data_IF_522311352841
#
_entry.id   IF_522311352841
#
_cell.length_a   1.000
_cell.length_b   1.000
_cell.length_c   1.000
_cell.angle_alpha   90.00
_cell.angle_beta   90.00
_cell.angle_gamma   90.00
#
_symmetry.space_group_name_H-M   'P 1'
#
loop_
_entity.id
_entity.type
_entity.pdbx_description
1 polymer ?
#
# COMPACT_ATOMS: atom_id res chain seq x y z
N UNK A 1 13.78 23.32 -2.11
CA UNK A 1 12.98 24.02 -2.07
C UNK A 1 11.95 23.40 -3.39
N UNK A 2 11.92 22.36 -3.69
CA UNK A 2 11.53 21.86 -4.69
C UNK A 2 10.46 20.61 -3.81
N UNK A 3 10.56 20.08 -2.98
CA UNK A 3 9.71 18.85 -2.62
C UNK A 3 8.57 19.83 -2.12
N UNK A 4 8.70 20.74 -1.55
CA UNK A 4 7.22 21.07 -1.02
C UNK A 4 5.83 21.43 -1.88
N UNK A 5 6.47 21.28 -3.09
CA UNK A 5 5.34 21.61 -4.58
C UNK A 5 4.89 20.73 -4.65
N UNK A 6 5.47 19.88 -4.89
CA UNK A 6 4.88 17.90 -5.72
C UNK A 6 4.26 17.62 -4.29
N UNK A 7 4.57 17.67 -2.92
CA UNK A 7 3.31 17.33 -2.12
C UNK A 7 2.61 18.15 -1.87
N UNK A 8 2.55 19.14 -2.13
CA UNK A 8 1.02 20.12 -1.95
C UNK A 8 0.23 19.78 -3.38
N UNK A 9 0.65 19.44 -4.56
CA UNK A 9 -0.28 19.46 -5.93
C UNK A 9 -1.00 17.89 -5.46
N UNK A 10 0.05 17.00 -5.46
CA UNK A 10 0.01 15.46 -4.91
C UNK A 10 -1.36 15.03 -3.96
N UNK A 11 -1.93 16.17 -3.01
CA UNK A 11 -2.60 16.45 -2.15
C UNK A 11 -3.81 17.04 -2.14
N UNK A 12 -4.11 17.93 -3.35
CA UNK A 12 -4.82 18.47 -3.48
C UNK A 12 -5.81 17.68 -4.76
N UNK A 13 -4.73 17.19 -5.94
CA UNK A 13 -5.67 16.13 -6.32
C UNK A 13 -6.15 15.12 -5.77
N UNK A 14 -5.82 14.43 -4.98
CA UNK A 14 -6.09 13.24 -4.29
C UNK A 14 -7.33 13.70 -3.62
N UNK A 15 -7.41 15.14 -2.72
CA UNK A 15 -8.54 15.80 -2.36
C UNK A 15 -9.78 16.14 -3.67
N UNK A 16 -9.24 16.41 -4.85
CA UNK A 16 -10.15 16.42 -5.87
C UNK A 16 -10.84 15.26 -6.27
N UNK A 17 -10.48 14.71 -6.61
CA UNK A 17 -10.66 13.19 -6.72
C UNK A 17 -11.41 12.30 -6.07
N UNK A 18 -11.69 12.08 -4.62
CA UNK A 18 -12.56 12.15 -3.79
C UNK A 18 -13.23 12.49 -3.65
N UNK A 19 -13.39 13.88 -3.98
CA UNK A 19 -14.37 14.81 -3.87
C UNK A 19 -15.47 14.21 -5.26
N UNK A 20 -14.97 14.54 -6.45
CA UNK A 20 -15.58 13.97 -7.54
C UNK A 20 -16.23 12.61 -7.04
N UNK A 21 -15.45 11.74 -6.33
CA UNK A 21 -15.81 10.22 -6.38
C UNK A 21 -17.38 10.40 -5.62
N UNK A 22 -17.30 10.82 -4.36
CA UNK A 22 -17.69 11.18 -3.57
C UNK A 22 -19.68 11.79 -4.20
N UNK A 23 -19.13 13.00 -4.94
CA UNK A 23 -20.64 13.91 -5.06
C UNK A 23 -21.02 13.08 -6.30
N UNK A 24 -20.37 11.87 -7.12
CA UNK A 24 -21.21 11.35 -8.25
C UNK A 24 -21.52 10.08 -7.45
N UNK A 25 -21.85 9.79 -6.20
CA UNK A 25 -22.08 8.56 -5.56
C UNK A 25 -21.46 7.68 -6.54
N UNK A 26 -20.19 7.69 -6.99
CA UNK A 26 -19.50 6.57 -7.97
C UNK A 26 -19.13 5.29 -6.81
N UNK A 27 -18.96 5.37 -5.85
CA UNK A 27 -18.96 4.37 -4.77
C UNK A 27 -19.86 3.51 -4.59
N UNK A 28 -21.30 4.44 -5.01
CA UNK A 28 -22.47 2.88 -4.96
C UNK A 28 -22.29 2.26 -5.90
N UNK A 29 -21.77 2.69 -7.27
CA UNK A 29 -21.57 1.96 -8.42
C UNK A 29 -20.60 0.70 -8.24
N UNK A 30 -19.74 0.55 -7.63
CA UNK A 30 -19.03 -0.27 -7.35
C UNK A 30 -19.93 -1.69 -7.25
N UNK A 31 -20.04 -2.36 -8.20
CA UNK A 31 -20.71 -3.63 -8.49
C UNK A 31 -19.56 -4.88 -8.12
N UNK A 32 -19.84 -5.54 -6.76
CA UNK A 32 -18.87 -6.47 -6.81
C UNK A 32 -18.74 -7.60 -7.83
N UNK A 33 -19.87 -7.74 -8.43
CA UNK A 33 -19.69 -8.60 -9.95
C UNK A 33 -18.99 -8.32 -10.56
N UNK A 34 -18.61 -7.54 -10.94
CA UNK A 34 -18.05 -6.34 -12.26
C UNK A 34 -16.79 -6.45 -11.50
N UNK A 35 -15.72 -6.46 -10.01
CA UNK A 35 -14.57 -6.72 -10.35
C UNK A 35 -14.12 -6.17 -9.04
N UNK A 36 -13.66 -6.05 -8.16
CA UNK A 36 -12.57 -5.78 -6.82
C UNK A 36 -12.89 -4.24 -7.06
N UNK A 37 -12.84 -3.83 -5.77
CA UNK A 37 -13.52 -2.43 -5.58
C UNK A 37 -11.95 -1.78 -5.53
N UNK A 38 -10.87 -1.87 -5.27
CA UNK A 38 -9.29 -1.35 -5.70
C UNK A 38 -9.02 -1.33 -7.43
N UNK A 39 -9.63 -2.23 -8.08
CA UNK A 39 -9.83 -1.96 -9.68
C UNK A 39 -10.91 -0.60 -10.20
N UNK A 40 -12.06 -0.98 -9.61
CA UNK A 40 -12.81 -0.08 -9.56
C UNK A 40 -12.59 1.58 -9.15
N UNK A 41 -11.41 1.74 -7.69
CA UNK A 41 -11.34 3.30 -7.80
C UNK A 41 -9.49 3.36 -8.80
N UNK A 42 -9.11 2.57 -9.27
CA UNK A 42 -8.11 2.52 -10.43
C UNK A 42 -8.43 3.14 -11.66
N UNK A 43 -9.17 2.42 -12.38
CA UNK A 43 -10.29 3.07 -13.18
C UNK A 43 -11.03 4.22 -12.82
N UNK A 44 -11.42 4.41 -12.29
CA UNK A 44 -12.01 5.63 -11.71
C UNK A 44 -11.06 7.15 -11.89
N UNK A 45 -9.50 7.04 -11.15
CA UNK A 45 -8.69 7.09 -10.92
C UNK A 45 -7.99 7.73 -12.16
N UNK A 46 -7.64 7.16 -12.97
CA UNK A 46 -7.87 6.93 -14.49
C UNK A 46 -8.81 8.20 -15.62
N UNK A 47 -9.73 7.31 -15.58
CA UNK A 47 -10.74 8.59 -15.85
C UNK A 47 -10.25 9.93 -15.32
N UNK A 48 -10.34 10.21 -14.10
CA UNK A 48 -10.26 11.24 -13.33
C UNK A 48 -9.26 12.42 -14.18
N UNK A 49 -7.86 11.34 -14.05
CA UNK A 49 -6.70 12.09 -14.56
C UNK A 49 -6.66 12.48 -15.89
N UNK A 50 -7.36 11.66 -16.98
CA UNK A 50 -7.51 11.60 -18.34
C UNK A 50 -8.68 13.23 -18.28
N UNK A 51 -9.16 13.03 -18.12
CA UNK A 51 -10.20 14.35 -17.59
C UNK A 51 -9.75 15.46 -16.98
N UNK A 52 -8.62 15.53 -16.64
CA UNK A 52 -8.19 16.96 -15.74
C UNK A 52 -6.70 17.61 -17.24
N UNK A 53 -6.33 16.19 -17.82
CA UNK A 53 -5.60 16.45 -18.93
C UNK A 53 -6.13 17.27 -20.18
N UNK A 54 -6.99 16.76 -20.36
CA UNK A 54 -7.65 17.18 -21.70
C UNK A 54 -8.93 18.32 -21.04
N UNK A 55 -8.82 18.85 -20.26
CA UNK A 55 -9.99 20.30 -19.66
C UNK A 55 -8.17 20.99 -19.24
N UNK A 56 -7.33 20.68 -19.06
CA UNK A 56 -5.70 21.88 -18.82
C UNK A 56 -5.71 21.76 -20.49
N UNK A 57 -5.42 20.95 -21.39
CA UNK A 57 -5.03 20.85 -22.24
C UNK A 57 -6.04 21.93 -23.45
N UNK A 58 -7.19 21.89 -22.90
CA UNK A 58 -8.54 22.67 -23.73
C UNK A 58 -8.56 24.37 -22.97
N UNK A 59 -8.42 24.73 -21.56
CA UNK A 59 -7.78 25.95 -21.52
C UNK A 59 -6.33 26.40 -22.17
N UNK A 60 -5.72 25.90 -22.16
CA UNK A 60 -4.07 26.41 -23.03
C UNK A 60 -4.49 26.77 -24.48
N UNK A 61 -6.08 26.23 -25.51
CA UNK A 61 -6.21 26.54 -26.31
C UNK A 61 -7.20 27.38 -26.82
N UNK A 62 -7.90 28.13 -25.25
CA UNK A 62 -8.53 29.33 -25.97
C UNK A 62 -7.90 30.65 -25.75
N UNK A 63 -7.10 30.90 -25.12
CA UNK A 63 -5.76 31.97 -25.56
C UNK A 63 -4.93 32.22 -26.21
N UNK A 64 -5.64 33.04 -27.44
CA UNK A 64 -4.82 33.19 -28.92
C UNK A 64 -3.74 33.43 -28.68
N UNK A 65 -2.46 32.33 -28.22
CA UNK A 65 -1.27 32.77 -28.54
C UNK A 65 -0.75 31.54 -29.15
N UNK A 66 -0.43 31.39 -30.41
CA UNK A 66 0.42 29.80 -30.90
C UNK A 66 1.60 29.64 -29.60
N UNK A 67 1.26 29.00 -29.19
CA UNK A 67 2.24 27.89 -27.92
C UNK A 67 2.95 27.54 -28.86
N UNK A 68 4.36 27.70 -29.48
CA UNK A 68 5.24 27.04 -29.58
C UNK A 68 5.07 25.75 -29.40
N UNK A 69 4.60 24.42 -30.68
CA UNK A 69 4.57 23.06 -30.54
C UNK A 69 6.13 22.99 -29.93
N UNK A 70 6.03 22.93 -28.41
CA UNK A 70 7.07 22.07 -28.01
C UNK A 70 6.51 20.37 -28.37
N UNK A 71 7.66 20.24 -29.52
CA UNK A 71 7.97 18.93 -29.81
C UNK A 71 7.58 17.70 -28.63
N UNK A 72 6.68 16.41 -28.55
CA UNK A 72 7.21 16.06 -27.12
C UNK A 72 8.46 16.05 -27.17
N UNK A 73 9.11 16.66 -26.71
CA UNK A 73 10.33 16.55 -25.97
C UNK A 73 10.51 14.80 -25.61
N UNK A 74 11.06 14.48 -26.11
CA UNK A 74 11.51 13.22 -24.61
C UNK A 74 11.43 14.07 -23.50
N UNK A 75 10.88 13.94 -22.45
CA UNK A 75 10.61 13.92 -21.28
C UNK A 75 11.71 12.93 -20.97
N UNK A 76 12.71 12.97 -20.56
CA UNK A 76 13.77 11.68 -20.09
C UNK A 76 12.71 11.18 -18.77
N UNK A 77 11.75 10.53 -19.53
CA UNK A 77 10.90 9.96 -18.34
C UNK A 77 11.84 9.49 -17.34
N UNK A 78 12.00 9.87 -15.81
CA UNK A 78 13.14 9.19 -15.26
C UNK A 78 12.10 7.99 -15.00
N UNK A 79 13.08 6.95 -15.36
CA UNK A 79 12.35 5.24 -15.56
C UNK A 79 12.53 4.97 -14.02
N UNK A 80 12.56 5.50 -13.27
CA UNK A 80 12.75 5.26 -11.76
C UNK A 80 11.57 6.44 -11.44
N UNK A 81 10.88 7.35 -11.42
CA UNK A 81 9.88 7.78 -11.62
C UNK A 81 8.42 6.88 -11.35
N UNK A 82 8.01 6.55 -10.37
CA UNK A 82 6.29 5.53 -10.63
C UNK A 82 5.50 5.90 -10.64
N UNK A 83 4.86 5.69 -11.83
CA UNK A 83 3.16 5.79 -12.62
C UNK A 83 2.10 6.25 -11.09
N UNK A 84 1.27 7.37 -11.73
CA UNK A 84 -0.04 7.24 -10.81
C UNK A 84 -0.31 6.20 -9.79
N UNK A 85 -0.60 5.29 -10.78
CA UNK A 85 -1.27 4.17 -10.74
C UNK A 85 -0.40 3.01 -9.92
N UNK A 86 0.94 3.13 -9.27
CA UNK A 86 1.99 2.64 -8.91
C UNK A 86 2.06 2.85 -7.71
N UNK A 87 1.85 4.25 -7.82
CA UNK A 87 2.04 5.06 -6.38
C UNK A 87 0.84 4.66 -5.67
N UNK A 88 -0.99 4.77 -6.33
CA UNK A 88 -1.72 4.38 -5.88
C UNK A 88 -1.92 2.96 -5.17
N UNK A 89 -1.56 2.21 -6.11
CA UNK A 89 -1.02 0.61 -5.67
C UNK A 89 -0.29 0.36 -4.52
N UNK A 90 0.75 1.39 -4.23
CA UNK A 90 2.19 0.86 -3.06
C UNK A 90 0.85 1.80 -2.08
N UNK A 91 0.22 2.95 -1.89
CA UNK A 91 -0.48 3.37 -0.45
C UNK A 91 -0.87 2.97 -0.15
N UNK A 92 -2.12 2.19 -0.76
CA UNK A 92 -3.16 1.19 -0.51
C UNK A 92 -2.75 -0.06 -0.25
N UNK A 93 -0.81 -0.36 -0.21
CA UNK A 93 -0.82 -1.72 0.20
C UNK A 93 -0.20 -1.37 1.71
N UNK A 94 0.41 0.02 1.35
CA UNK A 94 0.64 0.45 2.97
C UNK A 94 -0.33 0.75 4.33
N UNK A 95 -1.28 0.88 3.43
CA UNK A 95 -2.71 1.58 4.01
C UNK A 95 -3.24 0.06 4.88
N UNK A 96 -3.12 -1.09 3.78
CA UNK A 96 -3.98 -2.24 4.08
C UNK A 96 -2.67 -2.87 5.43
N UNK A 97 -1.48 -2.93 5.10
CA UNK A 97 -0.23 -3.02 6.26
C UNK A 97 -0.68 -2.23 7.29
N UNK A 98 -0.70 -0.66 7.50
CA UNK A 98 -0.67 -0.48 8.40
C UNK A 98 -1.83 -0.72 9.26
N UNK A 99 -3.41 -0.82 9.12
CA UNK A 99 -4.59 -1.21 9.99
C UNK A 99 -4.37 -2.91 9.89
N UNK A 100 -3.78 -3.16 9.62
CA UNK A 100 -3.15 -5.12 10.32
C UNK A 100 -2.09 -4.74 11.31
N UNK A 101 -0.97 -3.94 11.14
CA UNK A 101 -0.64 -4.00 12.59
C UNK A 101 -1.08 -3.15 13.52
N UNK A 102 -2.45 -2.22 13.58
CA UNK A 102 -2.66 -1.47 14.36
C UNK A 102 -3.42 -2.54 14.68
N UNK A 103 -4.41 -3.64 14.40
CA UNK A 103 -5.12 -4.50 15.19
C UNK A 103 -4.25 -5.64 15.60
N UNK A 104 -3.02 -6.19 14.93
CA UNK A 104 -2.24 -6.52 15.87
C UNK A 104 -1.75 -6.45 17.48
N UNK A 105 -1.27 -4.84 17.22
CA UNK A 105 -0.74 -4.29 18.69
C UNK A 105 -2.04 -4.22 19.62
N UNK A 106 -3.51 -3.90 19.15
CA UNK A 106 -4.59 -4.17 20.06
C UNK A 106 -4.83 -6.14 20.99
N UNK A 107 -4.26 -6.26 19.80
CA UNK A 107 -4.32 -7.89 20.21
C UNK A 107 -3.36 -8.11 20.72
N UNK A 108 -2.22 -8.18 20.51
CA UNK A 108 -1.53 -7.82 21.72
C UNK A 108 -1.43 -7.52 23.20
N UNK A 109 -1.57 -6.48 23.06
CA UNK A 109 -2.22 -5.25 24.67
C UNK A 109 -3.00 -5.96 25.23
N UNK A 110 -4.23 -7.05 24.56
CA UNK A 110 -5.20 -7.42 25.52
C UNK A 110 -4.69 -8.65 25.71
N UNK A 111 -3.99 -9.40 25.09
CA UNK A 111 -2.72 -9.98 25.73
C UNK A 111 -2.04 -10.24 26.52
N UNK A 112 -1.56 -8.62 26.79
CA UNK A 112 -0.83 -7.93 28.09
C UNK A 112 0.93 -8.30 27.57
N UNK A 113 0.73 -8.55 26.03
CA UNK A 113 2.14 -8.37 25.21
C UNK A 113 3.06 -7.18 24.53
N UNK A 114 1.78 -6.14 24.67
CA UNK A 114 2.15 -4.82 24.32
C UNK A 114 4.18 -4.38 24.40
N UNK A 115 4.63 -4.92 24.88
CA UNK A 115 5.82 -4.52 25.44
C UNK A 115 6.54 -5.27 24.76
N UNK A 116 6.66 -6.45 24.62
CA UNK A 116 6.91 -7.35 22.96
C UNK A 116 6.83 -6.83 22.21
N UNK A 117 5.49 -6.63 21.89
CA UNK A 117 5.23 -6.39 20.57
C UNK A 117 5.63 -4.82 19.85
N UNK A 118 5.68 -4.02 20.71
CA UNK A 118 6.90 -2.73 20.75
C UNK A 118 8.02 -3.11 20.65
N UNK A 119 8.96 -4.03 20.68
CA UNK A 119 9.78 -4.13 20.30
C UNK A 119 10.38 -4.72 19.35
N UNK A 120 9.46 -5.92 18.62
CA UNK A 120 9.47 -6.35 17.77
C UNK A 120 8.59 -5.81 16.48
N UNK A 121 7.89 -5.24 16.27
CA UNK A 121 7.15 -4.47 15.74
C UNK A 121 7.78 -4.02 14.25
N UNK A 122 9.23 -3.26 14.42
CA UNK A 122 9.62 -3.25 13.12
C UNK A 122 10.60 -4.46 12.29
N UNK A 123 10.36 -5.97 12.94
CA UNK A 123 11.01 -7.04 12.22
C UNK A 123 9.81 -7.73 11.52
N UNK A 124 8.27 -7.44 11.69
CA UNK A 124 7.82 -7.97 11.43
C UNK A 124 7.60 -7.99 9.52
N UNK A 125 7.96 -6.64 9.19
CA UNK A 125 7.81 -6.91 7.63
C UNK A 125 9.11 -7.16 7.28
N UNK A 126 10.36 -6.79 7.52
CA UNK A 126 11.83 -7.18 7.54
C UNK A 126 12.78 -7.96 8.42
N UNK A 127 12.96 -9.29 8.19
CA UNK A 127 13.77 -10.29 9.21
C UNK A 127 14.95 -9.62 9.96
N UNK A 128 14.49 -9.21 11.20
CA UNK A 128 16.31 -9.14 11.45
C UNK A 128 17.25 -9.96 11.05
N UNK A 129 18.74 -9.06 11.35
CA UNK A 129 19.71 -9.81 10.73
C UNK A 129 20.21 -11.05 11.96
N UNK A 130 21.40 -11.88 12.04
CA UNK A 130 22.21 -12.29 13.15
C UNK A 130 22.09 -11.73 14.40
N UNK A 131 22.91 -10.48 13.56
CA UNK A 131 23.31 -9.34 15.03
C UNK A 131 22.08 -8.87 15.22
N UNK A 132 21.02 -8.51 14.99
CA UNK A 132 19.88 -7.64 15.64
C UNK A 132 18.87 -8.39 16.47
N UNK A 133 18.81 -10.07 15.97
CA UNK A 133 18.43 -11.36 17.04
C UNK A 133 19.47 -11.02 17.81
N UNK A 134 19.96 -11.12 18.23
CA UNK A 134 20.97 -11.53 19.20
C UNK A 134 21.18 -10.04 20.34
N UNK A 135 20.58 -8.85 19.81
CA UNK A 135 21.15 -7.72 20.39
C UNK A 135 19.05 -7.59 20.90
N UNK A 136 18.41 -8.01 20.32
CA UNK A 136 17.07 -7.92 21.01
C UNK A 136 16.89 -8.93 21.72
N UNK A 137 17.24 -9.78 21.53
CA UNK A 137 17.07 -10.94 22.55
C UNK A 137 17.95 -10.71 24.17
N UNK A 138 19.08 -10.37 23.88
CA UNK A 138 19.65 -9.59 25.15
C UNK A 138 19.30 -8.38 25.88
N UNK A 139 18.16 -7.58 24.99
CA UNK A 139 17.59 -6.26 25.46
C UNK A 139 16.20 -7.04 26.30
N UNK A 140 15.84 -8.05 25.81
CA UNK A 140 14.21 -8.63 26.44
C UNK A 140 14.71 -9.78 27.22
N UNK A 141 15.83 -9.74 27.66
CA UNK A 141 16.19 -11.29 29.03
C UNK A 141 15.58 -12.44 28.11
N UNK A 142 15.87 -12.22 26.43
CA UNK A 142 14.75 -13.87 26.21
C UNK A 142 15.98 -14.25 25.42
N UNK A 143 15.83 -16.16 25.27
CA UNK A 143 16.66 -16.75 24.61
C UNK A 143 16.07 -16.68 22.90
N UNK A 144 17.33 -16.62 21.86
CA UNK A 144 17.19 -16.18 20.41
C UNK A 144 15.66 -17.06 20.25
N UNK A 145 16.08 -18.62 20.14
CA UNK A 145 15.39 -19.19 19.60
C UNK A 145 13.83 -18.92 20.16
N UNK A 146 13.24 -18.50 21.53
CA UNK A 146 12.23 -18.15 21.49
C UNK A 146 11.51 -16.60 21.22
N UNK A 147 12.92 -15.42 20.87
CA UNK A 147 12.46 -14.51 20.36
C UNK A 147 11.87 -14.95 18.82
N UNK A 148 13.02 -15.75 18.40
CA UNK A 148 12.60 -16.18 16.90
C UNK A 148 11.14 -16.61 16.55
N UNK A 149 11.00 -17.48 17.22
CA UNK A 149 8.97 -17.85 17.46
C UNK A 149 8.12 -17.17 17.95
N UNK A 150 8.83 -16.68 18.89
CA UNK A 150 7.22 -15.02 19.16
C UNK A 150 7.52 -14.12 17.98
N UNK A 151 8.62 -14.10 17.15
CA UNK A 151 8.45 -12.90 15.73
C UNK A 151 7.65 -13.23 14.59
N UNK A 152 8.08 -14.95 14.51
CA UNK A 152 7.53 -16.18 13.59
C UNK A 152 6.09 -15.97 13.85
N UNK A 153 5.31 -16.73 15.03
CA UNK A 153 3.97 -16.37 15.36
C UNK A 153 3.36 -15.14 14.76
N UNK A 154 4.12 -13.44 15.40
CA UNK A 154 3.46 -12.24 15.08
C UNK A 154 3.55 -12.00 13.51
N UNK A 155 4.28 -12.69 13.10
CA UNK A 155 4.28 -12.75 11.03
C UNK A 155 2.98 -13.24 10.54
N UNK A 156 2.95 -14.37 11.48
CA UNK A 156 1.79 -15.37 10.86
C UNK A 156 0.67 -14.45 11.02
N UNK A 157 0.27 -14.20 12.58
CA UNK A 157 -1.20 -13.65 12.25
C UNK A 157 -0.35 -12.08 11.82
N UNK A 158 -0.08 -11.17 11.37
CA UNK A 158 -0.22 -10.40 10.60
C UNK A 158 -0.57 -10.41 9.45
N UNK A 159 0.03 -11.76 8.89
CA UNK A 159 -0.85 -12.22 7.25
C UNK A 159 -2.18 -12.20 7.78
N UNK A 160 -2.63 -13.29 8.82
CA UNK A 160 -4.03 -12.96 9.33
C UNK A 160 -5.33 -12.00 8.62
N UNK A 161 -4.31 -11.44 9.65
CA UNK A 161 -4.84 -9.51 9.78
C UNK A 161 -5.09 -8.63 8.30
N UNK A 162 -3.83 -9.05 7.79
CA UNK A 162 -3.78 -8.53 6.26
C UNK A 162 -4.94 -9.29 5.43
N UNK A 163 -5.27 -10.14 5.48
CA UNK A 163 -6.45 -11.33 4.75
C UNK A 163 -7.70 -10.75 5.02
N UNK A 164 -7.79 -10.44 6.36
CA UNK A 164 -9.25 -10.09 6.74
C UNK A 164 -9.17 -8.56 6.12
N UNK A 165 -8.34 -7.90 6.35
CA UNK A 165 -8.57 -6.25 5.64
C UNK A 165 -9.16 -6.48 4.39
N UNK A 166 -8.37 -7.40 3.73
CA UNK A 166 -8.76 -7.57 2.09
C UNK A 166 -10.23 -8.24 2.04
N UNK A 167 -10.53 -9.26 2.79
CA UNK A 167 -11.34 -10.23 2.95
C UNK A 167 -13.08 -8.85 2.67
N UNK A 168 -12.55 -8.23 3.51
CA UNK A 168 -13.66 -6.51 3.71
C UNK A 168 -14.06 -6.58 2.41
N UNK A 169 -12.66 -6.27 1.44
CA UNK A 169 -13.24 -5.66 -0.38
C UNK A 169 -13.25 -6.48 -1.15
N UNK A 170 -13.46 -7.72 -0.96
CA UNK A 170 -13.60 -8.98 -2.11
C UNK A 170 -15.18 -9.82 -1.93
N UNK A 171 -15.05 -10.28 -2.68
CA UNK A 171 -16.69 -10.98 -2.52
C UNK A 171 -16.49 -12.65 -2.90
N UNK A 172 -15.00 -13.36 -3.47
CA UNK A 172 -14.79 -14.13 -3.48
C UNK A 172 -13.54 -15.00 -2.99
N UNK A 173 -12.74 -16.18 -2.64
CA UNK A 173 -11.69 -16.83 -2.60
C UNK A 173 -10.60 -16.49 -3.32
N UNK A 174 -10.70 -16.36 -4.75
CA UNK A 174 -9.85 -16.21 -6.01
C UNK A 174 -9.55 -14.70 -6.30
N UNK A 175 -10.69 -13.83 -5.88
CA UNK A 175 -10.47 -12.49 -5.78
C UNK A 175 -9.54 -11.98 -4.68
N UNK A 176 -9.60 -12.47 -3.20
CA UNK A 176 -8.61 -12.65 -2.55
C UNK A 176 -7.13 -13.31 -2.23
N UNK A 177 -6.85 -14.29 -3.08
CA UNK A 177 -5.75 -14.44 -3.71
C UNK A 177 -5.15 -13.43 -4.63
N UNK A 178 -5.73 -13.24 -5.68
CA UNK A 178 -4.88 -12.06 -6.54
C UNK A 178 -4.98 -10.49 -5.88
N UNK A 179 -5.67 -10.58 -4.88
CA UNK A 179 -5.25 -9.00 -3.88
C UNK A 179 -4.65 -9.07 -3.15
N UNK A 180 -3.76 -10.29 -2.61
CA UNK A 180 -2.80 -11.03 -1.85
C UNK A 180 -1.44 -10.63 -2.77
N UNK A 181 -1.78 -11.36 -3.93
CA UNK A 181 -0.41 -11.10 -5.16
C UNK A 181 -0.30 -9.65 -5.33
N UNK A 182 -1.76 -8.86 -5.85
CA UNK A 182 -0.90 -7.31 -6.19
C UNK A 182 -0.11 -6.56 -4.95
N UNK A 183 -1.31 -6.61 -3.79
CA UNK A 183 -0.18 -6.21 -2.40
C UNK A 183 1.29 -6.71 -2.86
N UNK A 184 1.74 -7.81 -2.65
CA UNK A 184 2.98 -8.43 -2.77
C UNK A 184 4.09 -7.37 -4.14
N UNK A 185 3.21 -7.39 -4.97
CA UNK A 185 3.92 -6.61 -5.76
C UNK A 185 4.13 -5.03 -6.09
N UNK A 186 3.11 -4.77 -5.58
CA UNK A 186 3.15 -3.21 -5.09
C UNK A 186 4.39 -3.00 -4.02
N UNK A 187 4.78 -3.90 -3.24
CA UNK A 187 5.74 -3.55 -2.09
C UNK A 187 6.81 -4.69 -2.35
N UNK A 188 7.28 -5.01 -3.18
CA UNK A 188 8.83 -5.84 -3.53
C UNK A 188 9.89 -5.58 -2.20
N UNK A 189 10.46 -6.88 -2.25
CA UNK A 189 11.20 -6.87 -0.98
C UNK A 189 10.64 -6.65 0.67
N UNK A 190 9.47 -6.92 0.90
CA UNK A 190 8.78 -6.87 1.92
C UNK A 190 8.13 -8.16 2.68
N UNK A 191 8.51 -8.68 3.41
CA UNK A 191 8.47 -10.33 3.64
C UNK A 191 7.16 -10.39 4.13
N UNK A 192 6.02 -10.13 3.03
CA UNK A 192 4.65 -10.90 3.10
C UNK A 192 4.85 -12.62 2.44
N UNK A 193 6.10 -13.02 2.13
CA UNK A 193 6.20 -13.92 1.77
C UNK A 193 5.51 -15.29 2.25
N UNK A 194 5.07 -16.26 1.81
CA UNK A 194 3.93 -17.26 1.86
C UNK A 194 5.10 -17.93 2.79
N UNK A 195 4.68 -18.09 4.30
CA UNK A 195 5.39 -19.39 5.26
C UNK A 195 5.92 -20.82 3.93
N UNK A 196 7.08 -20.43 3.75
CA UNK A 196 7.52 -21.72 3.15
C UNK A 196 7.54 -22.72 4.19
N UNK A 197 6.84 -23.57 3.88
CA UNK A 197 6.97 -24.85 4.61
C UNK A 197 7.71 -25.55 4.24
N UNK A 198 9.36 -25.67 4.48
CA UNK A 198 10.11 -26.40 4.38
C UNK A 198 11.59 -25.48 4.59
N UNK A 199 11.74 -25.86 5.91
CA UNK A 199 13.19 -26.30 6.57
C UNK A 199 13.38 -26.55 7.43
N UNK A 200 12.61 -27.80 8.24
CA UNK A 200 13.06 -28.89 9.10
C UNK A 200 13.62 -30.06 8.35
N UNK A 201 15.21 -29.90 8.03
CA UNK A 201 16.01 -30.81 8.31
C UNK A 201 17.21 -30.96 9.34
#
# INVERSE_FOLDING_TARGET
WQTGIHSRWESDMTKAFFEQLLRRRMHAMADPARGRFRGFLLASLRNFLSSQREHDNAGKRGGGQAALALEPGEDLLDTRAMTPEQVFERDYALTVIARALDRLREEAASAGKAGLFDQVSGFLLEPPDAQEYAELAGKLDMRRNTLAVAIHRLRTRLREMVRMELCETVDSPDALDAEILALRRALPGHAIEAGDATQAA
#
